data_IF_432973302020
#
_entry.id   IF_432973302020
#
_cell.length_a   1.000
_cell.length_b   1.000
_cell.length_c   1.000
_cell.angle_alpha   90.00
_cell.angle_beta   90.00
_cell.angle_gamma   90.00
#
_symmetry.space_group_name_H-M   'P 1'
#
loop_
_entity.id
_entity.type
_entity.pdbx_description
1 polymer ?
#
# COMPACT_ATOMS: atom_id res chain seq x y z
N UNK A 1 -15.97 -10.81 26.26
CA UNK A 1 -15.52 -9.35 26.59
C UNK A 1 -16.15 -8.98 25.30
N UNK A 2 -17.17 -8.01 25.35
CA UNK A 2 -17.76 -6.94 24.74
C UNK A 2 -16.92 -5.96 23.84
N UNK A 3 -16.83 -5.98 22.22
CA UNK A 3 -16.30 -4.70 21.62
C UNK A 3 -17.18 -3.71 22.08
N UNK A 4 -16.64 -2.43 22.66
CA UNK A 4 -16.81 -1.37 22.09
C UNK A 4 -17.34 -1.01 20.97
N UNK A 5 -18.65 0.01 20.48
CA UNK A 5 -18.18 0.02 18.94
C UNK A 5 -17.38 0.81 18.64
N UNK A 6 -16.48 0.49 17.56
CA UNK A 6 -15.52 1.32 16.70
C UNK A 6 -15.51 2.31 16.57
N UNK A 7 -15.13 3.54 17.27
CA UNK A 7 -14.95 5.23 17.04
C UNK A 7 -14.28 5.09 15.63
N UNK A 8 -15.04 4.71 14.43
CA UNK A 8 -14.18 4.66 13.07
C UNK A 8 -14.05 5.93 12.89
N UNK A 9 -12.65 6.36 12.40
CA UNK A 9 -12.74 7.50 12.41
C UNK A 9 -12.50 7.77 10.93
N UNK A 10 -13.15 8.93 10.39
CA UNK A 10 -13.44 9.34 9.19
C UNK A 10 -11.75 9.76 8.69
N UNK A 11 -11.73 9.09 7.32
CA UNK A 11 -10.57 9.38 6.78
C UNK A 11 -10.67 11.54 6.16
N UNK A 12 -9.51 11.66 6.19
CA UNK A 12 -9.59 12.62 5.15
C UNK A 12 -10.48 13.20 3.62
N UNK A 13 -10.72 14.35 3.48
CA UNK A 13 -11.04 14.11 2.01
C UNK A 13 -10.83 14.11 1.07
N UNK A 14 -11.57 13.11 -0.01
CA UNK A 14 -10.97 12.26 -1.16
C UNK A 14 -10.44 11.22 -1.08
N UNK A 15 -10.07 10.21 0.50
CA UNK A 15 -9.69 9.11 0.62
C UNK A 15 -11.35 8.29 0.71
N UNK A 16 -11.33 7.16 -0.12
CA UNK A 16 -11.78 5.85 0.30
C UNK A 16 -11.58 4.66 0.90
N UNK A 17 -12.23 4.12 1.10
CA UNK A 17 -11.55 2.73 1.91
C UNK A 17 -10.98 2.11 0.81
N UNK A 18 -10.32 1.47 1.28
CA UNK A 18 -9.77 -0.04 -0.10
C UNK A 18 -10.03 -1.18 0.32
N UNK A 19 -10.89 -2.09 -0.44
CA UNK A 19 -10.49 -3.24 -0.51
C UNK A 19 -9.56 -4.05 -0.98
N UNK A 20 -8.97 -4.30 0.44
CA UNK A 20 -7.71 -5.17 0.32
C UNK A 20 -7.60 -6.36 1.57
N UNK A 21 -8.82 -7.10 1.26
CA UNK A 21 -9.16 -7.98 1.91
C UNK A 21 -8.47 -9.27 2.30
N UNK A 22 -7.20 -9.30 1.71
CA UNK A 22 -6.22 -10.86 1.58
C UNK A 22 -5.41 -10.63 2.18
N UNK A 23 -4.68 -12.30 2.48
CA UNK A 23 -3.66 -12.59 2.61
C UNK A 23 -2.53 -11.34 4.20
N UNK A 24 -1.59 -11.05 4.17
CA UNK A 24 -0.99 -10.14 4.75
C UNK A 24 -1.57 -8.94 5.29
N UNK A 25 -2.28 -8.07 3.93
CA UNK A 25 -2.26 -7.00 4.06
C UNK A 25 -3.73 -6.44 5.13
N UNK A 26 -4.38 -7.31 5.06
CA UNK A 26 -5.60 -7.49 5.82
C UNK A 26 -5.70 -7.41 7.21
N UNK A 27 -4.60 -7.83 7.45
CA UNK A 27 -4.32 -7.97 8.79
C UNK A 27 -3.69 -6.31 9.48
N UNK A 28 -3.65 -5.50 8.56
CA UNK A 28 -3.15 -4.34 8.54
C UNK A 28 -4.08 -3.24 8.52
N UNK A 29 -5.46 -3.59 8.00
CA UNK A 29 -6.64 -2.94 7.54
C UNK A 29 -6.89 -2.21 8.74
N UNK A 30 -7.63 -0.85 8.37
CA UNK A 30 -8.19 -0.35 7.58
C UNK A 30 -7.15 0.40 6.61
N UNK A 31 -7.24 0.55 5.19
CA UNK A 31 -6.54 1.10 4.30
C UNK A 31 -7.65 2.10 3.55
N UNK A 32 -7.02 3.22 3.11
CA UNK A 32 -7.83 4.03 2.41
C UNK A 32 -6.98 4.56 1.35
N UNK A 33 -7.47 4.65 0.06
CA UNK A 33 -6.74 5.08 -0.96
C UNK A 33 -7.64 6.82 -1.16
N UNK A 34 -6.55 7.62 -2.60
CA UNK A 34 -7.16 8.19 -2.88
C UNK A 34 -5.82 8.43 -4.47
N UNK A 35 -7.19 9.43 -5.45
CA UNK A 35 -6.33 9.55 -6.52
C UNK A 35 -5.92 11.05 -6.75
N UNK A 36 -4.56 10.59 -6.80
CA UNK A 36 -3.75 12.31 -7.09
C UNK A 36 -2.90 12.40 -8.76
N UNK A 37 -3.82 12.67 -9.55
CA UNK A 37 -3.42 13.12 -10.82
C UNK A 37 -3.04 11.54 -11.44
N UNK A 38 -1.41 11.21 -11.74
CA UNK A 38 -0.78 10.12 -12.21
C UNK A 38 -0.57 9.18 -10.80
N UNK A 39 -1.10 9.55 -9.75
CA UNK A 39 -0.66 8.79 -8.54
C UNK A 39 -2.17 7.88 -7.96
N UNK A 40 -1.78 6.94 -6.95
CA UNK A 40 -2.46 6.62 -5.67
C UNK A 40 -1.75 6.54 -4.62
N UNK A 41 -2.56 7.66 -3.62
CA UNK A 41 -2.15 7.90 -2.33
C UNK A 41 -2.56 6.64 -2.01
N UNK A 42 -1.92 5.91 -0.51
CA UNK A 42 -2.38 5.14 0.15
C UNK A 42 -2.06 5.30 1.94
N UNK A 43 -3.66 5.65 2.60
CA UNK A 43 -3.47 6.62 3.78
C UNK A 43 -4.34 5.76 4.93
N UNK A 44 -3.54 5.34 6.25
CA UNK A 44 -4.04 4.96 7.19
C UNK A 44 -4.37 5.65 8.58
N UNK A 45 -4.93 5.69 9.80
CA UNK A 45 -4.49 5.76 10.87
C UNK A 45 -3.63 4.55 12.00
N UNK A 46 -2.84 5.22 12.15
CA UNK A 46 -2.33 4.09 13.48
C UNK A 46 -2.94 3.98 14.49
N UNK A 47 -3.34 2.63 14.22
CA UNK A 47 -3.88 1.55 15.49
C UNK A 47 -3.44 0.52 16.09
N UNK A 48 -3.72 0.08 17.70
CA UNK A 48 -3.29 -0.10 18.42
C UNK A 48 -2.48 -1.64 17.57
N UNK A 49 -3.07 -2.13 16.50
CA UNK A 49 -2.74 -3.66 15.53
C UNK A 49 -1.05 -2.96 14.59
N UNK A 50 -1.09 -2.13 14.95
CA UNK A 50 0.33 -1.38 14.24
C UNK A 50 1.55 -0.88 15.08
N UNK A 51 1.18 -0.87 16.14
CA UNK A 51 2.63 0.23 17.78
C UNK A 51 2.98 -2.00 18.15
N UNK A 52 4.70 -0.69 18.19
CA UNK A 52 5.36 -1.34 18.57
C UNK A 52 5.18 -1.40 20.45
N UNK A 53 6.39 -1.64 21.13
CA UNK A 53 6.16 -1.26 22.77
C UNK A 53 6.41 0.05 22.95
N UNK A 54 7.26 0.25 22.00
CA UNK A 54 7.36 1.94 22.08
C UNK A 54 6.17 2.76 21.84
N UNK A 55 5.46 2.30 21.74
CA UNK A 55 3.85 2.74 21.62
C UNK A 55 3.75 3.77 20.51
N UNK A 56 4.54 3.26 19.51
CA UNK A 56 4.49 3.94 17.66
C UNK A 56 4.72 3.17 16.80
N UNK A 57 3.94 3.22 15.57
CA UNK A 57 3.75 2.25 14.47
C UNK A 57 5.22 1.55 14.10
N UNK A 58 5.11 -0.11 13.93
CA UNK A 58 6.00 -0.59 14.08
C UNK A 58 6.83 -0.55 12.78
N UNK A 59 8.15 -0.90 12.62
CA UNK A 59 9.04 -0.07 11.27
C UNK A 59 8.73 -1.66 10.29
N UNK A 60 8.44 -2.74 10.49
CA UNK A 60 7.92 -3.89 9.49
C UNK A 60 6.81 -3.39 9.15
N UNK A 61 5.57 -3.02 9.54
CA UNK A 61 4.37 -2.34 9.48
C UNK A 61 4.55 -1.43 8.41
N UNK A 62 4.85 -0.38 8.70
CA UNK A 62 5.51 1.06 8.04
C UNK A 62 6.36 0.63 6.56
N UNK A 63 6.95 -0.67 6.82
CA UNK A 63 8.13 -0.99 5.43
C UNK A 63 6.47 -1.67 4.93
N UNK A 64 5.62 -2.70 4.74
CA UNK A 64 4.77 -3.40 4.13
C UNK A 64 3.46 -2.09 3.27
N UNK A 65 3.56 -0.71 4.31
CA UNK A 65 2.49 0.37 3.48
C UNK A 65 3.48 0.51 2.42
N UNK A 66 4.68 0.90 2.72
CA UNK A 66 5.54 1.70 1.02
C UNK A 66 5.41 0.73 0.38
N UNK A 67 6.19 -0.85 0.53
CA UNK A 67 5.76 -1.44 -0.41
C UNK A 67 4.60 -1.72 -1.12
N UNK A 68 3.35 -1.95 -0.37
CA UNK A 68 2.08 -1.90 -1.36
C UNK A 68 1.41 -0.85 -2.28
N UNK A 69 2.51 0.60 -1.44
CA UNK A 69 2.01 2.07 -2.23
C UNK A 69 2.80 1.61 -3.54
N UNK A 70 3.87 1.72 -3.41
CA UNK A 70 4.51 1.37 -4.75
C UNK A 70 4.17 0.08 -5.47
N UNK A 71 3.91 -0.83 -5.44
CA UNK A 71 3.44 -1.39 -6.09
C UNK A 71 1.98 -1.18 -6.71
N UNK A 72 1.27 -0.27 -6.09
CA UNK A 72 -0.51 -0.13 -6.75
C UNK A 72 0.25 1.51 -7.37
N UNK A 73 1.22 1.92 -7.27
CA UNK A 73 1.78 2.83 -8.18
C UNK A 73 2.10 2.58 -9.42
N UNK A 74 3.18 1.48 -9.48
CA UNK A 74 3.40 1.11 -10.41
C UNK A 74 2.39 0.42 -11.68
N UNK A 75 1.47 -0.25 -10.96
CA UNK A 75 0.04 -0.89 -11.44
C UNK A 75 -0.18 -0.28 -12.27
N UNK A 76 -1.12 0.93 -11.80
CA UNK A 76 -1.36 2.30 -12.07
C UNK A 76 -0.53 2.67 -13.53
N UNK A 77 0.00 2.70 -13.87
CA UNK A 77 1.26 2.98 -14.75
C UNK A 77 1.29 2.04 -16.05
N UNK A 78 0.79 0.70 -15.80
CA UNK A 78 1.15 0.11 -16.90
C UNK A 78 0.05 -1.12 -16.88
N UNK A 79 -1.35 -1.30 -18.07
CA UNK A 79 -1.83 -2.55 -18.28
C UNK A 79 -2.16 -3.76 -18.12
N UNK A 80 -0.86 -3.97 -18.54
CA UNK A 80 -0.66 -5.72 -18.58
C UNK A 80 0.28 -6.32 -17.59
N UNK A 81 0.01 -6.19 -16.10
CA UNK A 81 0.47 -6.43 -15.16
C UNK A 81 0.09 -7.52 -14.26
N UNK A 82 0.64 -9.07 -14.62
CA UNK A 82 0.32 -10.21 -13.77
C UNK A 82 0.55 -9.93 -12.49
N UNK A 83 1.95 -9.47 -12.21
CA UNK A 83 2.19 -9.58 -10.37
C UNK A 83 3.77 -9.08 -10.58
N UNK A 84 3.88 -8.43 -9.46
CA UNK A 84 5.06 -7.15 -8.73
C UNK A 84 6.01 -7.73 -8.18
N UNK A 85 6.71 -8.76 -8.59
CA UNK A 85 7.67 -9.13 -7.02
C UNK A 85 8.85 -7.87 -6.60
N UNK A 86 8.65 -7.19 -5.85
CA UNK A 86 9.95 -6.50 -5.09
C UNK A 86 11.04 -7.01 -4.94
N UNK A 87 11.88 -6.54 -5.75
CA UNK A 87 13.61 -7.31 -6.08
C UNK A 87 14.30 -6.20 -5.17
N UNK A 88 14.09 -5.29 -4.54
CA UNK A 88 14.83 -4.48 -3.51
C UNK A 88 13.66 -3.53 -2.78
N UNK A 89 14.00 -3.09 -1.43
CA UNK A 89 13.74 -1.72 -0.77
C UNK A 89 14.46 -1.42 0.00
N UNK A 90 15.11 -0.08 0.25
CA UNK A 90 15.72 0.49 1.27
C UNK A 90 14.75 1.59 1.96
N UNK A 91 15.02 1.75 3.57
CA UNK A 91 14.03 2.41 4.23
C UNK A 91 15.30 3.29 4.81
N UNK A 92 14.73 4.93 5.04
CA UNK A 92 15.06 5.27 6.33
C UNK A 92 13.79 5.67 6.99
N UNK A 93 13.86 5.52 8.44
CA UNK A 93 12.90 6.10 9.64
C UNK A 93 13.49 7.31 9.98
N UNK A 94 12.48 8.23 10.11
CA UNK A 94 12.93 10.14 9.79
C UNK A 94 12.12 9.98 11.78
N UNK A 95 10.99 9.90 11.40
CA UNK A 95 10.37 10.49 12.42
C UNK A 95 9.03 9.08 13.23
N UNK A 96 8.73 9.33 14.51
CA UNK A 96 7.92 7.91 14.64
C UNK A 96 6.74 8.48 14.35
N UNK A 97 5.36 7.44 13.83
CA UNK A 97 4.44 7.37 13.74
C UNK A 97 4.12 6.98 14.74
N UNK A 98 2.57 7.52 15.64
CA UNK A 98 2.02 7.26 16.78
C UNK A 98 0.37 7.02 16.46
N UNK A 99 0.16 6.72 17.00
CA UNK A 99 -1.44 5.57 17.61
C UNK A 99 -1.98 7.12 17.40
N UNK A 100 -3.02 6.71 16.74
CA UNK A 100 -4.04 8.22 16.23
C UNK A 100 -3.61 8.76 14.89
N UNK A 101 -2.82 9.05 14.14
CA UNK A 101 -2.06 9.80 13.92
C UNK A 101 -2.63 9.51 12.84
N UNK A 102 -2.61 10.02 11.32
CA UNK A 102 -3.45 10.10 10.32
C UNK A 102 -2.03 10.02 9.28
N UNK A 103 -1.41 8.27 8.49
CA UNK A 103 -0.07 8.53 7.49
C UNK A 103 -0.86 8.18 6.11
N UNK A 104 0.11 9.38 5.15
CA UNK A 104 0.06 8.97 4.29
C UNK A 104 0.90 8.79 3.41
N UNK A 105 0.68 7.84 1.57
CA UNK A 105 2.37 7.77 0.55
C UNK A 105 2.20 9.38 0.10
N UNK A 106 3.68 9.15 -0.50
CA UNK A 106 3.50 10.10 -1.34
C UNK A 106 4.77 9.77 -2.28
N UNK A 107 4.73 9.12 -3.37
CA UNK A 107 5.14 9.24 -4.52
C UNK A 107 5.73 10.07 -5.20
N UNK A 108 7.51 10.24 -5.01
CA UNK A 108 7.98 11.39 -5.59
C UNK A 108 8.37 11.20 -7.29
N UNK A 109 8.93 9.78 -7.49
CA UNK A 109 9.59 9.02 -8.61
C UNK A 109 8.82 7.62 -8.56
N UNK A 110 8.62 7.37 -10.45
CA UNK A 110 8.40 6.16 -10.46
C UNK A 110 8.00 6.11 -11.89
N UNK A 111 9.45 5.34 -13.05
CA UNK A 111 9.71 4.73 -13.82
C UNK A 111 9.57 3.69 -14.22
N UNK A 112 8.44 2.86 -15.25
CA UNK A 112 8.36 1.64 -15.35
C UNK A 112 8.64 1.61 -16.86
N UNK A 113 9.47 0.39 -16.96
CA UNK A 113 9.95 -0.36 -17.93
C UNK A 113 9.23 -1.63 -18.48
N UNK A 114 9.78 -1.84 -19.46
CA UNK A 114 9.11 -3.27 -19.77
C UNK A 114 8.92 -4.39 -18.98
N UNK A 115 9.99 -4.56 -18.15
CA UNK A 115 10.74 -5.46 -17.38
C UNK A 115 10.73 -5.01 -15.92
N UNK A 116 11.01 -4.31 -15.44
CA UNK A 116 11.28 -3.58 -14.08
C UNK A 116 10.83 -1.75 -13.86
N UNK A 117 10.52 -2.15 -12.40
CA UNK A 117 10.25 -0.54 -12.25
C UNK A 117 11.14 -0.07 -10.89
N UNK A 118 11.65 1.30 -10.55
CA UNK A 118 11.67 2.00 -10.06
C UNK A 118 11.54 3.05 -9.45
N UNK A 119 11.21 3.31 -8.21
CA UNK A 119 9.97 3.86 -7.61
C UNK A 119 10.96 4.48 -6.29
N UNK A 120 10.46 5.99 -5.86
CA UNK A 120 10.53 6.39 -4.10
C UNK A 120 10.10 7.25 -3.81
N UNK A 121 10.04 6.70 -3.03
CA UNK A 121 8.85 8.37 -2.08
C UNK A 121 8.84 7.54 -0.50
N UNK A 122 7.83 8.12 0.16
CA UNK A 122 8.04 8.47 1.40
C UNK A 122 6.73 8.09 2.32
N UNK A 123 6.27 8.16 3.34
CA UNK A 123 5.24 7.99 4.20
C UNK A 123 5.54 9.35 5.08
N UNK A 124 4.15 9.88 4.81
CA UNK A 124 3.95 11.80 5.31
C UNK A 124 2.75 11.58 6.84
N UNK A 125 3.30 11.90 8.09
CA UNK A 125 2.52 12.49 8.96
C UNK A 125 2.31 13.71 9.37
N UNK A 126 1.55 14.12 10.49
CA UNK A 126 1.56 15.27 10.83
C UNK A 126 2.68 16.30 11.03
N UNK A 127 3.87 15.26 11.75
CA UNK A 127 5.26 16.11 12.13
C UNK A 127 6.44 16.32 10.93
N UNK A 128 5.53 15.47 9.61
CA UNK A 128 6.53 15.43 8.57
C UNK A 128 6.57 13.89 7.73
N UNK A 129 7.98 13.76 7.02
CA UNK A 129 8.55 12.63 7.11
C UNK A 129 8.26 11.48 7.87
N UNK A 130 7.99 10.48 7.93
CA UNK A 130 7.87 8.78 8.63
C UNK A 130 9.40 8.16 8.76
N UNK A 131 8.99 7.87 6.76
CA UNK A 131 9.80 7.18 6.08
C UNK A 131 9.71 7.96 5.07
N UNK A 132 11.25 7.32 4.40
CA UNK A 132 11.95 7.58 2.81
C UNK A 132 11.88 5.81 2.67
N UNK A 133 11.72 5.80 1.31
CA UNK A 133 11.85 4.67 0.57
C UNK A 133 12.30 4.57 -0.96
N UNK A 134 13.14 3.79 -1.26
CA UNK A 134 13.31 3.25 -2.86
C UNK A 134 13.24 1.97 -2.78
N UNK A 135 12.34 1.92 -3.99
CA UNK A 135 12.01 0.46 -4.76
C UNK A 135 12.59 -0.09 -5.91
N UNK A 136 12.60 -1.58 -6.18
CA UNK A 136 12.52 -1.83 -7.56
C UNK A 136 11.79 -2.70 -7.46
N UNK A 137 11.32 -3.05 -8.83
CA UNK A 137 9.83 -4.03 -8.83
C UNK A 137 10.10 -4.51 -9.83
N UNK A 138 10.28 -6.07 -10.11
CA UNK A 138 10.10 -7.24 -11.54
C UNK A 138 8.34 -6.61 -11.92
N UNK A 139 8.55 -6.67 -13.64
CA UNK A 139 6.99 -6.90 -13.84
C UNK A 139 7.26 -8.22 -14.58
N UNK A 140 6.56 -8.94 -14.07
CA UNK A 140 5.82 -10.13 -14.52
C UNK A 140 4.38 -9.67 -15.17
N UNK A 141 4.43 -10.20 -16.74
CA UNK A 141 3.32 -9.95 -17.36
C UNK A 141 2.00 -10.53 -16.78
N UNK A 142 0.83 -10.57 -17.53
CA UNK A 142 -0.44 -11.97 -17.36
C UNK A 142 0.01 -13.04 -17.85
N UNK A 143 0.41 -12.74 -19.19
CA UNK A 143 0.98 -13.89 -19.87
C UNK A 143 1.96 -15.07 -19.55
N UNK A 144 2.62 -14.66 -17.81
CA UNK A 144 4.15 -14.97 -17.53
C UNK A 144 3.58 -16.25 -16.60
N UNK A 145 3.69 -17.73 -17.46
CA UNK A 145 3.38 -18.84 -16.87
C UNK A 145 4.30 -19.48 -15.58
N UNK A 146 5.31 -18.55 -15.59
CA UNK A 146 5.32 -18.64 -13.75
C UNK A 146 4.67 -18.18 -12.68
N UNK A 147 3.66 -17.39 -12.99
CA UNK A 147 2.78 -16.67 -11.99
C UNK A 147 1.94 -17.50 -11.79
N UNK A 148 2.01 -19.03 -10.71
CA UNK A 148 0.85 -19.59 -10.25
C UNK A 148 0.28 -19.12 -9.25
N UNK A 149 -0.99 -18.17 -9.59
CA UNK A 149 -2.39 -17.64 -8.69
C UNK A 149 -2.68 -18.96 -8.41
N UNK A 150 -3.68 -19.32 -7.41
CA UNK A 150 -4.56 -20.18 -7.10
C UNK A 150 -5.67 -19.66 -7.99
N UNK A 151 -6.88 -20.57 -8.33
CA UNK A 151 -7.58 -20.40 -9.35
C UNK A 151 -8.73 -19.10 -8.32
N UNK A 152 -9.17 -19.57 -7.66
CA UNK A 152 -10.13 -18.57 -6.45
C UNK A 152 -9.64 -17.73 -6.42
N UNK A 153 -8.36 -17.21 -6.11
CA UNK A 153 -7.43 -15.55 -6.16
C UNK A 153 -7.78 -15.26 -7.54
N UNK A 154 -7.38 -15.67 -8.95
CA UNK A 154 -7.92 -15.41 -10.27
C UNK A 154 -9.12 -14.65 -10.30
N UNK A 155 -9.84 -15.55 -10.06
CA UNK A 155 -11.43 -15.41 -9.61
C UNK A 155 -11.64 -13.95 -8.95
N UNK A 156 -11.13 -14.00 -7.95
CA UNK A 156 -11.69 -12.60 -7.21
C UNK A 156 -11.07 -11.78 -7.78
N UNK A 157 -9.74 -11.79 -8.08
CA UNK A 157 -9.15 -10.73 -8.55
C UNK A 157 -9.95 -9.92 -10.27
N UNK A 158 -10.00 -10.91 -10.89
CA UNK A 158 -10.81 -10.50 -11.87
C UNK A 158 -12.40 -9.55 -11.33
N UNK A 159 -13.48 -10.09 -10.74
CA UNK A 159 -14.69 -10.24 -10.23
C UNK A 159 -14.43 -8.11 -9.72
N UNK A 160 -13.10 -8.13 -9.10
CA UNK A 160 -12.73 -7.05 -8.81
C UNK A 160 -12.08 -6.43 -9.53
N UNK A 161 -11.75 -6.49 -10.28
CA UNK A 161 -11.41 -5.62 -11.93
C UNK A 161 -12.50 -5.44 -12.74
N UNK A 162 -13.59 -5.83 -12.98
CA UNK A 162 -14.84 -5.60 -13.88
C UNK A 162 -15.87 -4.66 -12.65
N UNK A 163 -15.82 -4.97 -11.34
CA UNK A 163 -16.24 -3.84 -10.75
C UNK A 163 -15.70 -2.54 -10.55
N UNK A 164 -14.96 -2.03 -11.22
CA UNK A 164 -13.82 -0.55 -11.05
C UNK A 164 -13.59 -0.11 -12.56
N UNK A 165 -14.55 -0.19 -13.26
CA UNK A 165 -14.52 -0.40 -15.14
C UNK A 165 -16.14 -0.10 -15.27
N UNK A 166 -17.14 0.35 -14.20
CA UNK A 166 -18.44 1.08 -14.18
C UNK A 166 -18.41 1.97 -13.42
#
# INVERSE_FOLDING_TARGET
>A
MTQSPENKRIPPQGFEPADMDYGFASSLSPFYLKREEENVVVGFYVEEQHINPGQIAHGGMLMTIVDMAFGINIGARTDDVGFLPTTSLSYDFIQPARLGEWIESKIEFCHVTHKRAVVSGYLMGPSGVVVRANGTNKIMRKDDTRITMPEELKKEFKERQDLNHD
#
